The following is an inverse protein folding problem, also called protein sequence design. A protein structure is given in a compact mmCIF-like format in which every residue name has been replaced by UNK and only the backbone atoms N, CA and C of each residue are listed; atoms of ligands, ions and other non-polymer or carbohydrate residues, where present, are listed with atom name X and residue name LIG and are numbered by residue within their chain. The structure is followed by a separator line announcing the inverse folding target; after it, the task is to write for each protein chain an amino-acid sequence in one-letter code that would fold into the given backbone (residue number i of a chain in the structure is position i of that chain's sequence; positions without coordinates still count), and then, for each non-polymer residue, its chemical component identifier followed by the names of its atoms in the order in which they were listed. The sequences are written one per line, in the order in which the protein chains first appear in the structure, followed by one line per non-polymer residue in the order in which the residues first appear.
data_IF_987296191698
#
_entry.id   IF_987296191698
#
_cell.length_a   1.000
_cell.length_b   1.000
_cell.length_c   1.000
_cell.angle_alpha   90.00
_cell.angle_beta   90.00
_cell.angle_gamma   90.00
#
_symmetry.space_group_name_H-M   'P 1'
#
loop_
_entity.id
_entity.type
_entity.pdbx_description
1 polymer ?
#
# COMPACT_ATOMS: atom_id res chain seq x y z
N UNK A 1 29.93 7.33 63.98
CA UNK A 1 29.61 7.70 61.97
C UNK A 1 29.28 8.71 61.93
N UNK A 2 30.50 9.49 60.97
CA UNK A 2 30.45 10.63 60.95
C UNK A 2 29.24 11.15 59.95
N UNK A 3 29.02 12.63 60.35
CA UNK A 3 28.13 13.17 59.47
C UNK A 3 28.44 13.35 57.64
N UNK A 4 28.19 13.24 57.01
CA UNK A 4 28.12 13.57 55.76
C UNK A 4 27.23 15.20 55.34
N UNK A 5 28.38 16.15 54.81
CA UNK A 5 27.15 17.42 54.55
C UNK A 5 26.92 17.27 53.70
N UNK A 6 25.95 17.92 54.01
CA UNK A 6 24.47 18.27 52.88
C UNK A 6 25.01 19.32 51.47
N UNK A 7 24.53 18.85 50.23
CA UNK A 7 25.07 19.68 49.13
C UNK A 7 24.79 20.97 49.20
N UNK A 8 25.20 21.85 49.25
CA UNK A 8 24.98 23.41 49.49
C UNK A 8 23.80 23.62 48.13
N UNK A 9 22.73 24.47 48.27
CA UNK A 9 21.79 24.65 47.85
C UNK A 9 22.19 25.40 46.29
N UNK A 10 22.33 25.32 45.23
CA UNK A 10 22.99 26.39 44.43
C UNK A 10 21.47 27.33 44.35
N UNK A 11 22.59 28.79 44.37
CA UNK A 11 21.49 29.95 44.35
C UNK A 11 20.86 30.01 43.00
N UNK A 12 19.26 29.95 43.28
CA UNK A 12 18.24 30.59 42.46
C UNK A 12 18.89 32.18 41.94
N UNK A 13 19.14 31.89 40.80
CA UNK A 13 19.59 33.05 39.45
C UNK A 13 17.94 34.16 40.26
N UNK A 14 18.37 35.38 40.43
CA UNK A 14 16.95 36.45 41.00
C UNK A 14 16.52 36.94 39.51
N UNK A 15 15.05 36.81 39.83
CA UNK A 15 14.23 36.74 38.94
C UNK A 15 14.76 37.94 38.09
N UNK A 16 14.28 38.09 36.90
CA UNK A 16 14.81 38.61 35.66
C UNK A 16 13.92 40.38 36.10
N UNK A 17 14.74 41.67 36.49
CA UNK A 17 13.52 42.92 36.32
C UNK A 17 13.61 43.64 35.55
N UNK A 18 12.47 44.59 35.21
CA UNK A 18 12.35 45.51 33.97
C UNK A 18 13.58 46.10 34.25
N UNK A 19 14.09 46.30 35.27
CA UNK A 19 15.28 47.47 35.40
C UNK A 19 16.80 46.78 34.98
N UNK A 20 17.06 45.43 34.86
CA UNK A 20 18.07 44.77 34.31
C UNK A 20 18.26 44.56 33.14
N UNK A 21 16.86 45.19 32.39
CA UNK A 21 16.83 45.24 30.59
C UNK A 21 17.08 46.12 30.56
N UNK A 22 16.76 47.36 31.33
CA UNK A 22 16.96 48.84 30.65
C UNK A 22 18.41 48.97 30.85
N UNK A 23 19.15 48.45 32.10
CA UNK A 23 20.63 48.98 32.44
C UNK A 23 21.40 48.18 31.20
N UNK A 24 21.25 46.88 30.95
CA UNK A 24 21.49 45.98 29.33
C UNK A 24 21.27 46.84 27.83
N UNK A 25 20.20 47.43 27.92
CA UNK A 25 19.95 47.84 26.73
C UNK A 25 20.70 49.69 26.46
N UNK A 26 20.52 50.02 27.77
CA UNK A 26 21.85 51.33 27.75
C UNK A 26 23.51 50.88 27.79
N UNK A 27 23.64 49.72 28.12
CA UNK A 27 25.03 49.39 27.86
C UNK A 27 25.19 48.90 26.52
N UNK A 28 24.50 48.61 25.65
CA UNK A 28 24.19 48.08 24.36
C UNK A 28 24.21 49.40 23.50
N UNK A 29 23.55 50.28 23.83
CA UNK A 29 23.59 51.19 23.27
C UNK A 29 25.16 52.17 23.30
N UNK A 30 25.61 52.28 24.33
CA UNK A 30 26.28 52.95 24.44
C UNK A 30 27.90 52.56 23.90
N UNK A 31 27.59 50.78 23.82
CA UNK A 31 29.28 50.38 23.31
C UNK A 31 28.70 50.50 21.56
N UNK A 32 27.93 50.41 21.72
CA UNK A 32 27.01 50.62 19.99
C UNK A 32 28.39 51.91 19.61
N UNK A 33 27.74 53.13 19.82
CA UNK A 33 27.97 54.14 19.75
C UNK A 33 29.36 54.31 19.78
N UNK A 34 30.28 54.21 20.93
CA UNK A 34 31.41 54.28 21.28
C UNK A 34 32.51 53.39 20.04
N UNK A 35 31.45 52.28 19.31
CA UNK A 35 32.65 51.81 18.30
C UNK A 35 32.09 52.43 17.26
N UNK A 36 31.09 53.13 16.73
CA UNK A 36 30.63 53.50 15.52
C UNK A 36 31.56 54.55 15.72
N UNK A 37 31.93 55.00 16.45
CA UNK A 37 32.75 56.17 16.81
C UNK A 37 34.33 56.29 15.99
N UNK A 38 34.58 54.92 16.73
CA UNK A 38 36.25 54.28 17.05
C UNK A 38 36.69 53.50 15.66
N UNK A 39 35.35 52.92 14.70
CA UNK A 39 36.00 52.26 14.22
C UNK A 39 35.25 52.83 12.37
N UNK A 40 34.76 54.24 12.00
CA UNK A 40 33.91 54.40 11.47
C UNK A 40 34.64 54.49 9.96
N UNK A 41 35.40 53.94 9.76
CA UNK A 41 36.55 53.82 8.36
C UNK A 41 36.32 52.60 8.13
N UNK A 42 36.48 52.03 8.92
CA UNK A 42 36.44 50.10 8.95
C UNK A 42 34.62 49.80 8.67
N UNK A 43 33.96 50.52 9.12
CA UNK A 43 32.46 50.25 9.00
C UNK A 43 31.52 50.89 7.48
N UNK A 44 32.46 51.95 7.41
CA UNK A 44 32.46 52.29 5.31
C UNK A 44 32.84 51.57 4.47
N UNK A 45 34.29 51.17 4.52
CA UNK A 45 35.00 49.60 4.17
C UNK A 45 33.92 48.58 3.74
N UNK A 46 33.39 48.15 4.90
CA UNK A 46 32.09 46.82 5.14
C UNK A 46 31.63 46.94 4.61
N UNK A 47 30.62 48.27 4.47
CA UNK A 47 29.81 48.94 4.13
C UNK A 47 29.83 48.96 2.28
N UNK A 48 30.52 48.96 1.89
CA UNK A 48 30.97 49.19 0.62
C UNK A 48 31.29 47.54 0.03
N UNK A 49 32.08 47.10 0.55
CA UNK A 49 32.45 45.28 0.29
C UNK A 49 30.87 44.97 0.29
N UNK A 50 30.17 45.26 1.15
CA UNK A 50 28.67 44.41 1.58
C UNK A 50 27.68 45.04 0.05
N UNK A 51 27.59 45.74 0.05
CA UNK A 51 27.09 47.02 -1.11
C UNK A 51 27.68 46.06 -2.32
N UNK A 52 28.74 45.88 -2.63
CA UNK A 52 29.54 44.66 -3.76
C UNK A 52 28.64 42.97 -3.63
N UNK A 53 28.73 42.90 -2.33
CA UNK A 53 28.32 41.31 -2.09
C UNK A 53 26.74 41.04 -2.82
N UNK A 54 26.07 42.49 -2.31
CA UNK A 54 24.63 42.26 -2.33
C UNK A 54 23.80 42.27 -3.88
N UNK A 55 24.96 43.27 -4.25
CA UNK A 55 25.00 43.46 -6.13
C UNK A 55 25.00 42.33 -6.62
N UNK A 56 26.18 41.94 -6.39
CA UNK A 56 26.75 40.24 -7.00
C UNK A 56 25.76 38.62 -6.64
N UNK A 57 25.16 39.25 -5.32
CA UNK A 57 24.11 38.07 -5.13
C UNK A 57 22.64 38.39 -5.84
N UNK A 58 22.63 39.86 -5.75
CA UNK A 58 21.16 39.75 -7.00
C UNK A 58 21.19 39.44 -8.16
N UNK A 59 22.75 40.50 -8.87
CA UNK A 59 22.99 39.82 -10.34
C UNK A 59 22.92 38.25 -10.57
N UNK A 60 23.28 37.51 -9.32
CA UNK A 60 23.40 35.91 -9.66
C UNK A 60 21.57 35.31 -9.64
N UNK A 61 20.68 36.39 -8.77
CA UNK A 61 19.24 35.69 -8.59
C UNK A 61 18.95 36.36 -9.90
N UNK A 62 18.67 37.72 -10.73
CA UNK A 62 18.45 37.87 -11.91
C UNK A 62 19.12 36.74 -13.28
N UNK A 63 20.57 36.67 -13.33
CA UNK A 63 20.62 35.62 -13.81
C UNK A 63 20.03 34.00 -13.75
N UNK A 64 19.78 33.73 -12.79
CA UNK A 64 18.97 32.47 -12.56
C UNK A 64 17.51 32.45 -13.24
N UNK A 65 16.91 33.87 -12.96
CA UNK A 65 15.84 34.20 -14.04
C UNK A 65 15.49 34.42 -15.21
N UNK A 66 17.15 34.45 -15.79
CA UNK A 66 16.78 34.73 -17.34
C UNK A 66 17.50 33.15 -17.77
N UNK A 67 17.70 32.94 -17.03
CA UNK A 67 17.61 31.01 -17.41
C UNK A 67 16.39 30.39 -17.36
N UNK A 68 15.78 30.45 -16.23
CA UNK A 68 14.43 30.23 -16.34
C UNK A 68 13.29 30.36 -17.46
N UNK A 69 13.42 31.91 -17.79
CA UNK A 69 12.85 32.25 -18.83
C UNK A 69 13.23 31.47 -20.22
N UNK A 70 14.50 31.25 -20.10
CA UNK A 70 15.21 30.74 -21.86
C UNK A 70 14.71 29.36 -22.07
N UNK A 71 14.36 28.26 -21.14
CA UNK A 71 13.75 27.10 -21.83
C UNK A 71 13.03 26.79 -21.13
N UNK A 72 12.11 28.31 -21.02
CA UNK A 72 10.05 27.93 -21.17
C UNK A 72 9.58 27.90 -22.65
N UNK A 73 10.51 27.33 -23.23
CA UNK A 73 10.75 26.63 -24.72
C UNK A 73 10.12 25.39 -24.61
N UNK A 74 11.43 24.69 -24.40
CA UNK A 74 11.98 23.84 -24.42
C UNK A 74 11.80 22.36 -23.71
N UNK A 75 10.72 22.48 -22.03
CA UNK A 75 10.55 21.56 -21.41
C UNK A 75 10.64 21.47 -20.21
N UNK A 76 10.40 20.96 -19.27
CA UNK A 76 10.40 21.15 -17.58
C UNK A 76 11.63 20.22 -17.33
N UNK A 77 12.97 20.73 -17.55
CA UNK A 77 14.20 20.08 -16.94
C UNK A 77 14.67 20.50 -15.52
N UNK A 78 15.58 19.81 -14.97
CA UNK A 78 15.80 20.04 -13.77
C UNK A 78 17.07 21.16 -13.51
N UNK A 79 17.22 21.67 -14.58
CA UNK A 79 17.54 22.96 -14.15
C UNK A 79 16.55 23.81 -14.57
N UNK A 80 15.53 24.00 -14.69
CA UNK A 80 14.69 25.08 -14.48
C UNK A 80 13.78 25.09 -12.94
N UNK A 81 13.73 23.74 -12.66
CA UNK A 81 13.38 23.69 -10.72
C UNK A 81 14.85 24.17 -9.96
N UNK A 82 15.91 23.97 -10.23
CA UNK A 82 16.88 24.84 -9.76
C UNK A 82 17.24 26.66 -9.94
N UNK A 83 16.82 27.17 -11.28
CA UNK A 83 16.83 28.27 -11.53
C UNK A 83 15.45 29.19 -10.79
N UNK A 84 14.02 28.02 -10.68
CA UNK A 84 13.85 28.75 -9.76
C UNK A 84 13.67 29.03 -8.05
N UNK A 85 14.62 27.68 -7.53
CA UNK A 85 14.72 27.69 -6.45
C UNK A 85 15.50 29.37 -5.87
N UNK A 86 16.81 29.51 -6.90
CA UNK A 86 18.14 30.29 -6.62
C UNK A 86 17.22 31.91 -7.34
N UNK A 87 15.72 31.70 -7.94
CA UNK A 87 15.13 33.14 -8.31
C UNK A 87 14.38 33.64 -7.13
N UNK A 88 13.96 32.62 -6.03
CA UNK A 88 13.12 32.70 -4.66
C UNK A 88 14.05 33.13 -3.30
N UNK A 89 15.42 33.13 -3.99
CA UNK A 89 16.26 33.74 -2.84
C UNK A 89 15.88 34.97 -2.33
N UNK A 90 14.90 35.43 -0.77
CA UNK A 90 15.09 36.36 -0.43
C UNK A 90 16.22 37.57 -0.34
N UNK A 91 14.87 38.90 -0.73
CA UNK A 91 16.56 39.92 -0.36
C UNK A 91 16.71 39.99 0.75
N UNK A 92 15.63 40.09 2.25
CA UNK A 92 16.49 39.91 3.36
C UNK A 92 17.13 38.98 3.58
N UNK A 93 17.50 37.79 3.26
CA UNK A 93 18.67 36.58 3.14
C UNK A 93 19.58 37.12 2.94
N UNK A 94 19.60 37.65 1.44
CA UNK A 94 20.78 38.24 1.11
C UNK A 94 21.81 39.34 1.98
N UNK A 95 20.56 40.55 2.04
CA UNK A 95 21.20 41.14 3.15
C UNK A 95 21.69 40.90 3.78
N UNK A 96 21.70 39.71 5.14
CA UNK A 96 21.60 39.21 6.24
C UNK A 96 23.31 38.70 5.89
N UNK A 97 23.41 38.14 4.79
CA UNK A 97 24.23 37.16 3.95
C UNK A 97 25.57 38.44 4.10
N UNK A 98 25.21 39.07 3.54
CA UNK A 98 26.43 39.85 2.89
C UNK A 98 26.64 40.73 4.33
N UNK A 99 25.78 41.29 5.29
CA UNK A 99 26.09 41.83 6.47
C UNK A 99 27.38 40.80 7.14
N UNK A 100 26.65 39.15 7.69
CA UNK A 100 27.47 38.25 8.14
C UNK A 100 28.97 38.37 7.21
N UNK A 101 29.43 38.37 6.35
CA UNK A 101 30.07 38.24 5.97
C UNK A 101 31.59 39.36 6.37
N UNK A 102 31.08 40.14 6.01
CA UNK A 102 31.97 41.77 6.34
C UNK A 102 31.88 42.00 7.52
N UNK A 103 30.84 41.71 8.90
CA UNK A 103 30.42 41.60 9.84
C UNK A 103 31.93 41.79 10.93
N UNK A 104 32.98 41.11 10.49
CA UNK A 104 34.18 40.82 11.52
C UNK A 104 35.02 42.08 10.89
N UNK A 105 34.83 42.49 9.76
CA UNK A 105 35.91 43.68 9.20
C UNK A 105 36.34 44.45 10.26
N UNK A 106 34.71 45.57 10.74
CA UNK A 106 35.06 46.45 11.86
C UNK A 106 35.21 45.94 13.12
N UNK A 107 35.32 44.77 13.57
CA UNK A 107 35.19 44.40 15.08
C UNK A 107 34.27 44.52 15.73
N UNK A 108 32.83 44.19 15.44
CA UNK A 108 32.06 44.67 16.82
C UNK A 108 31.93 44.05 18.01
N UNK A 109 31.32 44.53 19.06
CA UNK A 109 31.44 44.10 19.83
C UNK A 109 30.37 42.59 19.83
N UNK A 110 30.35 41.60 21.23
CA UNK A 110 29.66 40.37 21.34
C UNK A 110 28.62 41.00 21.18
N UNK A 111 28.06 42.14 21.82
CA UNK A 111 26.66 41.95 21.66
C UNK A 111 26.11 41.96 20.40
N UNK A 112 26.46 42.90 19.67
CA UNK A 112 26.38 43.29 18.18
C UNK A 112 26.18 42.04 17.41
N UNK A 113 27.43 41.30 17.30
CA UNK A 113 27.66 40.04 16.48
C UNK A 113 26.59 38.85 17.19
N UNK A 114 26.12 38.92 18.17
CA UNK A 114 24.98 38.11 18.50
C UNK A 114 23.83 38.26 18.43
N UNK A 115 23.31 39.47 17.98
CA UNK A 115 22.57 40.06 17.11
C UNK A 115 22.07 39.73 16.01
N UNK A 116 23.37 39.99 15.00
CA UNK A 116 23.97 39.90 13.50
C UNK A 116 23.48 38.35 13.42
N UNK A 117 24.09 37.33 14.17
CA UNK A 117 24.37 36.06 13.64
C UNK A 117 22.91 35.50 14.39
N UNK A 118 22.05 35.56 14.90
CA UNK A 118 20.76 35.55 15.33
C UNK A 118 19.52 35.84 14.08
N UNK A 119 19.53 36.79 13.64
CA UNK A 119 19.35 37.91 12.35
C UNK A 119 19.49 37.02 11.02
N UNK A 120 20.84 36.50 11.03
CA UNK A 120 21.17 35.68 9.83
C UNK A 120 20.59 34.16 10.11
N UNK A 121 20.82 33.76 10.80
CA UNK A 121 19.90 32.45 11.39
C UNK A 121 18.59 32.27 11.30
N UNK A 122 17.78 33.22 11.46
CA UNK A 122 16.92 33.50 11.12
C UNK A 122 16.14 33.18 9.54
N UNK A 123 17.10 34.09 9.30
CA UNK A 123 16.80 34.47 7.73
C UNK A 123 17.33 33.14 6.57
N UNK A 124 18.02 32.42 7.65
CA UNK A 124 19.04 31.23 6.37
C UNK A 124 17.76 30.04 6.83
N UNK A 125 17.44 29.96 8.12
CA UNK A 125 16.25 29.26 8.36
C UNK A 125 15.20 28.90 7.39
N UNK A 126 14.50 30.44 7.41
CA UNK A 126 13.34 30.48 6.21
C UNK A 126 13.96 29.95 4.84
N UNK A 127 15.29 30.99 4.90
CA UNK A 127 15.23 30.43 3.39
C UNK A 127 15.65 29.30 2.76
N UNK A 128 15.99 28.49 3.63
CA UNK A 128 16.24 26.55 3.38
C UNK A 128 14.98 26.19 3.12
N UNK A 129 14.01 26.79 4.18
CA UNK A 129 12.94 26.24 3.94
C UNK A 129 11.79 26.47 2.60
N UNK A 130 12.13 27.89 2.08
CA UNK A 130 11.98 28.05 0.92
C UNK A 130 12.70 27.45 -0.56
N UNK A 131 13.68 27.02 -0.01
CA UNK A 131 14.66 26.63 -1.50
C UNK A 131 14.13 24.90 -1.37
N UNK A 132 14.35 24.42 0.08
CA UNK A 132 13.61 22.59 0.37
C UNK A 132 12.46 22.56 -0.72
N UNK A 133 11.48 23.54 -0.12
CA UNK A 133 10.17 23.57 -0.76
C UNK A 133 10.08 24.01 -2.21
N UNK A 134 10.60 24.81 -2.64
CA UNK A 134 10.96 25.13 -4.50
C UNK A 134 11.15 23.80 -4.83
N UNK A 135 12.63 22.69 -4.35
CA UNK A 135 12.97 21.85 -5.29
C UNK A 135 12.09 20.55 -5.03
N UNK A 136 10.90 20.47 -3.89
CA UNK A 136 10.22 19.29 -3.56
C UNK A 136 9.52 19.62 -4.64
N UNK A 137 8.65 20.54 -4.85
CA UNK A 137 7.31 21.07 -5.66
C UNK A 137 7.75 20.83 -7.68
N UNK A 138 8.98 21.64 -7.34
CA UNK A 138 9.20 21.67 -8.77
C UNK A 138 9.79 19.75 -9.31
N UNK A 139 10.44 19.02 -8.41
CA UNK A 139 10.47 17.52 -8.65
C UNK A 139 9.44 17.05 -8.70
N UNK A 140 8.06 17.30 -7.61
CA UNK A 140 6.36 16.68 -8.35
C UNK A 140 5.72 17.26 -9.13
N UNK A 141 6.06 18.40 -9.79
CA UNK A 141 5.45 19.15 -10.99
C UNK A 141 6.43 18.65 -12.00
N UNK A 142 7.72 18.51 -12.11
CA UNK A 142 8.57 17.85 -12.81
C UNK A 142 7.98 15.99 -13.60
N UNK A 143 7.65 15.44 -12.72
CA UNK A 143 7.13 14.24 -13.21
C UNK A 143 5.54 14.06 -12.83
N UNK A 144 4.95 14.78 -12.71
CA UNK A 144 3.59 14.77 -13.36
C UNK A 144 3.50 15.65 -14.61
N UNK A 145 4.39 16.15 -15.21
CA UNK A 145 4.21 17.22 -16.67
C UNK A 145 4.69 16.01 -17.43
N UNK A 146 5.29 15.33 -17.00
CA UNK A 146 5.88 13.56 -18.12
C UNK A 146 4.63 12.70 -18.66
N UNK A 147 3.55 12.61 -17.79
CA UNK A 147 2.75 11.57 -17.79
C UNK A 147 1.53 12.39 -18.78
N UNK A 148 0.73 11.46 -19.88
CA UNK A 148 -0.57 11.59 -20.53
C UNK A 148 -1.53 11.42 -19.25
N UNK A 149 -1.30 11.67 -18.21
CA UNK A 149 -2.98 11.84 -17.36
C UNK A 149 -2.85 13.05 -16.69
N UNK A 150 -3.86 13.73 -17.80
CA UNK A 150 -4.56 15.11 -17.37
C UNK A 150 -5.57 15.10 -16.80
N UNK A 151 -5.89 14.74 -15.40
CA UNK A 151 -6.60 14.40 -14.78
C UNK A 151 -6.80 15.65 -13.56
N UNK A 152 -8.35 16.19 -13.26
CA UNK A 152 -8.55 16.88 -12.14
C UNK A 152 -8.19 16.37 -10.87
N UNK A 153 -8.00 15.11 -10.86
CA UNK A 153 -7.73 14.64 -9.68
C UNK A 153 -6.89 14.61 -9.22
N UNK A 154 -5.50 14.75 -10.08
CA UNK A 154 -4.26 15.00 -9.96
C UNK A 154 -3.46 16.44 -9.87
N UNK A 155 -4.41 17.40 -9.88
CA UNK A 155 -4.07 18.95 -9.64
C UNK A 155 -4.24 19.20 -8.32
N UNK A 156 -5.38 18.19 -7.83
CA UNK A 156 -6.14 18.63 -6.02
C UNK A 156 -4.85 17.52 -5.03
N UNK A 157 -4.60 16.80 -5.48
CA UNK A 157 -3.56 16.13 -4.84
C UNK A 157 -2.17 16.85 -4.77
N UNK A 158 -1.64 17.79 -6.00
CA UNK A 158 -0.42 18.03 -5.83
C UNK A 158 -0.92 19.38 -5.08
N UNK A 159 -2.09 19.95 -4.98
CA UNK A 159 -2.65 21.44 -4.22
C UNK A 159 -2.53 20.80 -2.68
N UNK A 160 -2.59 19.82 -2.38
CA UNK A 160 -2.53 19.03 -0.66
C UNK A 160 -1.50 19.00 -0.10
N UNK A 161 -0.47 18.56 -1.64
CA UNK A 161 0.72 18.15 -1.06
C UNK A 161 1.73 19.32 -0.88
N UNK A 162 1.15 20.57 -1.62
CA UNK A 162 2.24 21.63 -1.71
C UNK A 162 1.85 22.35 0.18
N UNK A 163 0.38 22.19 0.14
CA UNK A 163 0.34 22.61 1.45
C UNK A 163 1.23 21.80 2.65
N UNK A 164 1.01 20.42 2.84
CA UNK A 164 1.41 19.57 3.55
C UNK A 164 3.24 19.62 3.40
N UNK A 165 3.84 20.22 2.23
CA UNK A 165 5.38 20.44 2.23
C UNK A 165 5.43 21.84 3.01
N UNK A 166 4.63 22.67 2.94
CA UNK A 166 4.69 24.10 3.10
C UNK A 166 5.28 24.16 4.83
N UNK A 167 3.66 23.06 4.99
CA UNK A 167 3.35 23.51 6.84
C UNK A 167 4.75 22.99 7.05
N UNK A 168 5.25 22.00 6.70
CA UNK A 168 6.17 20.65 7.64
C UNK A 168 7.06 21.54 7.54
N UNK A 169 8.01 21.95 6.23
CA UNK A 169 8.75 22.62 6.29
C UNK A 169 9.20 24.21 7.07
N UNK A 170 7.73 25.14 7.10
CA UNK A 170 8.01 26.12 7.68
C UNK A 170 7.91 25.78 9.71
N UNK A 171 7.46 24.60 9.76
CA UNK A 171 7.47 24.48 11.36
C UNK A 171 8.88 23.87 12.02
N UNK A 172 9.46 23.40 10.45
CA UNK A 172 10.92 22.56 11.06
C UNK A 172 12.03 24.54 11.23
N UNK A 173 11.92 25.08 10.22
CA UNK A 173 12.55 26.51 10.20
C UNK A 173 11.95 26.90 11.63
N UNK A 174 10.63 27.12 11.89
CA UNK A 174 10.81 27.25 13.08
C UNK A 174 11.36 27.27 14.18
N UNK A 175 11.04 25.62 14.22
CA UNK A 175 11.75 24.81 15.98
C UNK A 175 13.42 25.54 15.29
N UNK A 176 13.81 25.56 14.75
CA UNK A 176 15.45 25.80 14.53
C UNK A 176 15.37 27.35 14.92
N UNK A 177 15.03 28.42 14.53
CA UNK A 177 14.51 30.14 14.79
C UNK A 177 14.85 29.35 16.37
N UNK A 178 13.50 28.79 16.75
CA UNK A 178 13.23 29.44 18.27
C UNK A 178 14.22 28.52 19.25
N UNK A 179 14.74 27.71 18.40
CA UNK A 179 15.90 26.86 19.15
C UNK A 179 17.49 27.81 19.45
N UNK A 180 17.84 28.16 18.30
CA UNK A 180 18.79 29.31 18.12
C UNK A 180 18.51 30.69 18.80
N UNK A 181 17.43 30.71 19.12
CA UNK A 181 16.65 31.78 20.23
C UNK A 181 17.29 31.40 21.56
N UNK A 182 17.72 30.47 21.92
CA UNK A 182 17.61 30.29 23.58
C UNK A 182 16.29 29.63 23.68
N UNK A 183 15.38 29.59 23.23
CA UNK A 183 14.22 29.15 23.80
C UNK A 183 14.35 27.40 23.55
N UNK A 184 13.69 26.42 24.90
CA UNK A 184 13.51 25.14 24.85
C UNK A 184 11.73 24.54 23.93
N UNK A 185 13.04 24.19 23.02
CA UNK A 185 12.15 23.41 21.85
C UNK A 185 11.69 21.84 22.56
N UNK A 186 12.15 21.51 23.46
CA UNK A 186 11.57 20.26 23.53
C UNK A 186 10.86 19.35 23.19
N UNK A 187 10.24 20.37 24.57
CA UNK A 187 8.38 19.67 24.23
C UNK A 187 7.59 20.32 22.88
N UNK A 188 7.72 21.24 22.01
CA UNK A 188 7.73 21.11 20.40
C UNK A 188 7.94 20.09 19.71
N UNK A 189 9.25 19.32 19.63
CA UNK A 189 9.57 18.45 18.96
C UNK A 189 8.94 17.15 18.80
N UNK A 190 9.03 16.83 20.56
CA UNK A 190 7.78 16.22 21.33
C UNK A 190 6.51 16.25 21.06
N UNK A 191 5.67 16.92 20.83
CA UNK A 191 4.41 17.23 20.33
C UNK A 191 4.49 17.03 18.94
N UNK A 192 5.55 17.96 17.95
CA UNK A 192 5.26 17.48 16.73
C UNK A 192 5.43 15.81 16.36
N UNK A 193 6.22 15.11 16.86
CA UNK A 193 6.63 13.77 17.24
C UNK A 193 5.43 12.83 17.58
N UNK A 194 4.85 13.30 18.55
CA UNK A 194 3.54 12.43 18.85
C UNK A 194 2.50 12.78 17.50
N UNK A 195 2.50 14.12 16.89
CA UNK A 195 1.64 14.71 16.01
C UNK A 195 1.75 13.76 14.46
N UNK A 196 3.40 13.56 14.13
CA UNK A 196 3.52 12.54 13.34
C UNK A 196 3.44 11.31 13.34
N UNK A 197 3.31 10.80 14.33
CA UNK A 197 3.17 9.24 14.79
C UNK A 197 1.48 8.89 14.15
N UNK A 198 1.05 10.21 15.19
CA UNK A 198 -0.54 10.25 14.65
C UNK A 198 -0.91 9.99 13.49
N UNK A 199 -0.58 10.85 12.60
CA UNK A 199 -0.72 11.30 11.05
C UNK A 199 -0.05 10.09 10.35
N UNK A 200 1.03 9.53 10.49
CA UNK A 200 1.82 7.99 10.18
C UNK A 200 1.01 6.97 10.32
N UNK A 201 0.20 6.93 11.78
CA UNK A 201 -1.03 5.76 11.76
C UNK A 201 -2.68 6.15 10.89
N UNK A 202 -2.68 7.40 10.62
CA UNK A 202 -3.51 7.84 9.93
C UNK A 202 -3.73 7.55 8.11
N UNK A 203 -2.18 8.05 7.73
CA UNK A 203 -1.92 6.91 6.68
C UNK A 203 -1.20 5.86 6.14
N UNK A 204 -0.78 5.12 7.39
CA UNK A 204 -0.69 3.58 7.16
C UNK A 204 -1.10 2.87 6.16
N UNK A 205 -2.66 2.98 5.41
CA UNK A 205 -3.17 2.07 4.51
C UNK A 205 -2.74 2.64 3.29
N UNK A 206 -2.37 3.73 3.20
CA UNK A 206 -2.48 4.35 2.15
C UNK A 206 -0.68 4.22 1.54
N UNK A 207 0.35 3.86 2.51
CA UNK A 207 1.72 3.26 2.49
C UNK A 207 1.63 1.92 2.15
N UNK A 208 0.47 1.02 2.94
CA UNK A 208 0.48 -0.24 2.61
C UNK A 208 0.49 -0.30 1.21
N UNK A 209 -0.64 0.25 0.67
CA UNK A 209 -0.66 0.13 -0.67
C UNK A 209 0.54 0.62 -1.68
N UNK A 210 0.66 0.99 -1.11
CA UNK A 210 2.06 2.25 -2.20
C UNK A 210 3.68 0.97 -2.17
N UNK A 211 3.07 0.23 -0.39
CA UNK A 211 4.66 -0.87 -0.85
C UNK A 211 4.04 -1.74 -1.65
N UNK A 212 2.95 -2.81 -1.46
CA UNK A 212 2.02 -3.41 -1.96
C UNK A 212 2.27 -3.77 -3.88
N UNK A 213 2.30 -2.15 -4.02
CA UNK A 213 2.59 -1.88 -5.66
C UNK A 213 3.64 -1.65 -5.81
N UNK A 214 4.91 -1.90 -5.30
CA UNK A 214 6.04 -1.61 -5.36
C UNK A 214 6.71 -2.93 -5.41
N UNK A 215 6.11 -3.97 -4.38
CA UNK A 215 6.21 -5.53 -4.36
C UNK A 215 5.49 -6.13 -5.49
N UNK A 216 4.95 -5.53 -6.46
CA UNK A 216 4.11 -6.30 -7.57
C UNK A 216 4.87 -5.99 -8.91
N UNK A 217 5.67 -4.65 -8.63
CA UNK A 217 6.34 -4.19 -10.22
C UNK A 217 8.02 -5.19 -9.69
N UNK A 218 8.07 -5.82 -8.40
CA UNK A 218 9.85 -5.80 -8.18
C UNK A 218 9.29 -7.47 -8.41
N UNK A 219 8.60 -7.88 -7.59
CA UNK A 219 8.48 -9.54 -7.56
C UNK A 219 7.69 -10.36 -8.92
N UNK A 220 6.82 -9.34 -9.45
CA UNK A 220 6.09 -10.10 -10.30
C UNK A 220 5.16 -10.93 -10.26
N UNK A 221 4.30 -11.36 -9.14
CA UNK A 221 3.62 -12.20 -8.62
C UNK A 221 2.16 -12.74 -10.01
N UNK A 222 2.04 -11.28 -10.92
CA UNK A 222 1.14 -11.23 -11.97
C UNK A 222 1.63 -9.65 -12.84
N UNK A 223 1.38 -9.74 -14.14
CA UNK A 223 1.29 -8.54 -15.20
C UNK A 223 0.72 -8.57 -15.65
N UNK A 224 0.50 -6.62 -16.16
CA UNK A 224 -0.40 -6.97 -16.98
C UNK A 224 -1.07 -7.59 -18.12
N UNK A 225 -2.15 -8.18 -18.33
CA UNK A 225 -2.61 -9.09 -18.95
C UNK A 225 -2.56 -10.25 -18.85
N UNK A 226 -2.17 -10.85 -17.46
CA UNK A 226 -2.15 -11.74 -16.64
C UNK A 226 -3.44 -12.04 -16.27
N UNK A 227 -4.12 -13.31 -16.74
CA UNK A 227 -5.29 -14.03 -16.11
C UNK A 227 -5.30 -14.41 -14.72
N UNK A 228 -5.81 -13.44 -13.74
CA UNK A 228 -5.59 -14.19 -12.40
C UNK A 228 -6.64 -14.75 -11.53
N UNK A 229 -6.79 -15.76 -10.74
CA UNK A 229 -7.41 -16.07 -9.84
C UNK A 229 -7.21 -15.74 -8.41
N UNK A 230 -8.23 -15.47 -7.61
CA UNK A 230 -8.00 -14.53 -6.24
C UNK A 230 -9.52 -14.80 -5.20
N UNK A 231 -9.65 -15.81 -4.07
CA UNK A 231 -10.69 -16.10 -3.69
C UNK A 231 -11.36 -17.09 -4.49
N UNK A 232 -12.93 -16.34 -4.56
CA UNK A 232 -13.98 -16.25 -5.63
C UNK A 232 -13.95 -15.99 -6.78
N UNK A 233 -12.78 -15.20 -6.93
CA UNK A 233 -12.77 -14.43 -8.49
C UNK A 233 -11.50 -14.19 -9.06
N UNK A 234 -11.85 -14.08 -10.86
CA UNK A 234 -11.34 -14.43 -11.68
C UNK A 234 -11.47 -13.12 -12.41
N UNK A 235 -10.02 -12.80 -13.06
CA UNK A 235 -10.18 -11.75 -14.32
C UNK A 235 -8.60 -11.35 -15.18
N UNK A 236 -8.49 -11.03 -16.20
CA UNK A 236 -7.73 -10.46 -16.29
C UNK A 236 -6.82 -8.83 -16.15
N UNK A 237 -5.84 -9.05 -15.85
CA UNK A 237 -4.92 -7.91 -15.18
C UNK A 237 -4.82 -6.42 -16.48
N UNK A 238 -5.83 -5.23 -16.13
CA UNK A 238 -5.83 -4.35 -16.63
C UNK A 238 -4.76 -2.91 -16.83
N UNK A 239 -4.43 -3.11 -15.27
CA UNK A 239 -3.73 -1.78 -14.97
C UNK A 239 -3.45 -2.08 -13.49
N UNK A 240 -1.91 -1.61 -13.30
CA UNK A 240 -1.59 -1.92 -11.84
C UNK A 240 -1.34 -0.31 -11.37
N UNK A 241 -1.94 0.30 -10.71
CA UNK A 241 -2.15 1.53 -10.31
C UNK A 241 -0.90 1.86 -8.71
N UNK A 242 -0.87 3.07 -8.25
CA UNK A 242 -0.20 3.04 -7.06
C UNK A 242 -1.11 2.39 -5.83
N UNK A 243 -2.11 2.69 -6.19
CA UNK A 243 -2.98 2.15 -4.82
C UNK A 243 -3.74 0.74 -5.20
N UNK A 244 -4.34 0.28 -6.30
CA UNK A 244 -5.44 -0.59 -6.52
C UNK A 244 -4.89 -0.88 -8.53
N UNK A 245 -5.33 -2.30 -7.96
CA UNK A 245 -4.86 -2.70 -9.80
C UNK A 245 -6.34 -3.18 -9.78
N UNK A 246 -6.40 -2.87 -11.46
CA UNK A 246 -7.87 -3.32 -12.12
C UNK A 246 -8.02 -4.38 -13.16
N UNK A 247 -8.84 -4.68 -12.99
CA UNK A 247 -9.00 -6.41 -13.30
C UNK A 247 -9.96 -6.31 -14.11
N UNK A 248 -10.01 -6.90 -15.33
CA UNK A 248 -11.50 -7.33 -16.25
C UNK A 248 -11.99 -8.79 -15.72
N UNK A 249 -13.31 -8.70 -15.08
CA UNK A 249 -13.90 -9.84 -15.10
C UNK A 249 -14.19 -10.75 -15.92
N UNK A 250 -14.69 -11.83 -15.94
CA UNK A 250 -15.21 -13.02 -16.90
C UNK A 250 -16.46 -12.67 -17.69
N UNK A 251 -17.04 -11.72 -16.93
CA UNK A 251 -18.37 -10.84 -17.24
C UNK A 251 -18.06 -10.01 -17.91
N UNK A 252 -16.61 -9.61 -18.08
CA UNK A 252 -16.56 -7.88 -18.65
C UNK A 252 -16.65 -6.78 -17.27
N UNK A 253 -17.12 -7.09 -16.53
CA UNK A 253 -16.77 -5.93 -15.15
C UNK A 253 -15.52 -6.02 -14.97
N UNK A 254 -15.54 -4.39 -14.66
CA UNK A 254 -13.97 -4.18 -13.73
C UNK A 254 -14.18 -3.94 -12.23
N UNK A 255 -13.07 -4.56 -11.90
CA UNK A 255 -13.02 -4.67 -10.76
C UNK A 255 -12.19 -3.99 -10.06
N UNK A 256 -11.94 -3.18 -8.99
CA UNK A 256 -10.72 -2.48 -8.36
C UNK A 256 -10.66 -2.97 -7.10
N UNK A 257 -9.78 -2.96 -6.82
CA UNK A 257 -8.91 -4.04 -5.17
C UNK A 257 -7.70 -3.20 -5.08
N UNK A 258 -7.36 -2.82 -3.87
CA UNK A 258 -6.60 -2.13 -3.36
C UNK A 258 -5.34 -3.15 -3.33
N UNK A 259 -3.44 -2.71 -4.15
CA UNK A 259 -2.67 -3.43 -4.04
C UNK A 259 -2.42 -4.49 -2.83
N UNK A 260 -2.41 -3.90 -1.82
CA UNK A 260 -2.50 -4.51 -0.53
C UNK A 260 -3.61 -6.07 -0.15
N UNK A 261 -4.55 -5.69 -0.28
CA UNK A 261 -5.69 -6.23 -0.39
C UNK A 261 -5.66 -7.66 -1.38
N UNK A 262 -4.86 -7.48 -2.53
CA UNK A 262 -4.86 -8.06 -3.58
C UNK A 262 -3.73 -9.21 -2.94
N UNK A 263 -2.55 -8.58 -2.27
CA UNK A 263 -1.39 -9.66 -1.82
C UNK A 263 -1.62 -10.14 -1.17
N UNK A 264 -2.42 -9.96 0.42
CA UNK A 264 -2.47 -10.66 1.55
C UNK A 264 -3.59 -11.54 1.15
N UNK A 265 -4.03 -12.02 -0.29
CA UNK A 265 -4.86 -12.99 -0.55
C UNK A 265 -3.82 -14.09 -1.35
N UNK A 266 -4.16 -15.26 -1.52
CA UNK A 266 -3.47 -16.46 -2.60
C UNK A 266 -4.14 -15.87 -3.91
N UNK A 267 -2.71 -15.82 -4.71
CA UNK A 267 -3.19 -15.38 -5.93
C UNK A 267 -2.48 -16.43 -6.58
N UNK A 268 -3.65 -17.09 -7.78
CA UNK A 268 -3.55 -18.36 -8.97
C UNK A 268 -3.28 -17.41 -10.13
N UNK A 269 -2.01 -17.51 -10.73
CA UNK A 269 -1.75 -16.81 -12.03
C UNK A 269 -1.94 -18.26 -12.78
N UNK A 270 -2.81 -17.41 -13.81
CA UNK A 270 -4.10 -18.84 -14.93
C UNK A 270 -2.47 -18.81 -16.11
N UNK A 271 -2.07 -17.45 -16.23
CA UNK A 271 -1.61 -17.48 -17.56
C UNK A 271 -0.07 -17.99 -17.51
N UNK A 272 0.26 -18.07 -16.38
CA UNK A 272 1.95 -19.16 -16.55
C UNK A 272 1.74 -20.32 -16.05
N UNK A 273 0.60 -21.09 -16.46
CA UNK A 273 0.54 -22.42 -16.25
C UNK A 273 0.91 -23.08 -17.25
N UNK A 274 1.76 -23.98 -17.25
CA UNK A 274 2.26 -24.85 -18.36
C UNK A 274 1.61 -26.26 -18.63
N UNK A 275 0.25 -26.29 -17.90
CA UNK A 275 -0.83 -27.10 -18.46
C UNK A 275 -2.06 -26.53 -17.68
N UNK A 276 -3.29 -27.18 -18.47
CA UNK A 276 -4.28 -27.30 -17.89
C UNK A 276 -4.55 -28.92 -17.71
N UNK A 277 -5.22 -29.54 -16.37
CA UNK A 277 -5.62 -30.16 -16.43
C UNK A 277 -7.43 -30.75 -16.49
N UNK A 278 -8.01 -32.22 -17.08
CA UNK A 278 -9.08 -32.28 -17.13
C UNK A 278 -9.37 -33.49 -16.68
N UNK A 279 -10.48 -33.79 -15.49
CA UNK A 279 -10.97 -34.94 -15.27
C UNK A 279 -12.20 -35.05 -15.54
N UNK A 280 -12.38 -36.60 -16.18
CA UNK A 280 -13.76 -36.97 -16.64
C UNK A 280 -14.38 -38.09 -15.27
N UNK A 281 -15.19 -37.78 -14.71
CA UNK A 281 -16.10 -38.98 -13.93
C UNK A 281 -16.95 -40.09 -15.30
N UNK A 282 -16.39 -41.16 -15.57
CA UNK A 282 -16.89 -42.13 -16.27
C UNK A 282 -17.99 -42.95 -15.37
N UNK A 283 -19.43 -42.78 -15.92
CA UNK A 283 -20.10 -43.63 -14.80
C UNK A 283 -20.17 -44.67 -15.94
N UNK A 284 -19.98 -46.13 -15.84
CA UNK A 284 -20.02 -47.36 -16.40
C UNK A 284 -21.42 -47.97 -15.73
N UNK A 285 -22.19 -48.63 -16.95
CA UNK A 285 -23.41 -49.60 -16.07
C UNK A 285 -22.89 -50.87 -15.99
N UNK A 286 -23.73 -50.96 -14.50
CA UNK A 286 -23.28 -52.45 -13.78
C UNK A 286 -23.51 -53.50 -14.13
N UNK A 287 -23.83 -54.17 -14.86
CA UNK A 287 -23.90 -55.13 -16.02
C UNK A 287 -22.98 -55.47 -17.37
N UNK A 288 -21.78 -54.22 -16.67
CA UNK A 288 -20.59 -54.51 -18.31
C UNK A 288 -19.79 -54.91 -17.56
N UNK A 289 -19.07 -56.22 -18.84
CA UNK A 289 -18.46 -57.64 -17.93
C UNK A 289 -17.04 -57.11 -16.92
N UNK A 290 -16.62 -57.75 -16.42
CA UNK A 290 -15.59 -57.41 -15.74
C UNK A 290 -14.16 -57.19 -16.71
N UNK A 291 -14.41 -57.83 -17.87
CA UNK A 291 -12.61 -58.05 -18.73
C UNK A 291 -12.89 -56.34 -19.16
N UNK A 292 -13.89 -55.91 -19.09
CA UNK A 292 -14.10 -54.89 -20.35
C UNK A 292 -13.97 -53.97 -19.41
N UNK A 293 -14.60 -53.76 -17.86
CA UNK A 293 -13.90 -52.71 -17.01
C UNK A 293 -12.22 -52.58 -16.33
N UNK A 294 -11.90 -54.18 -16.63
CA UNK A 294 -10.01 -54.28 -16.46
C UNK A 294 -9.63 -53.24 -17.55
N UNK A 295 -9.69 -53.44 -19.12
CA UNK A 295 -9.50 -53.26 -20.21
C UNK A 295 -9.76 -51.77 -20.14
N UNK A 296 -10.64 -50.62 -19.50
CA UNK A 296 -11.32 -49.65 -19.83
C UNK A 296 -10.18 -48.19 -19.25
N UNK A 297 -9.27 -48.54 -17.93
CA UNK A 297 -8.18 -47.50 -18.07
C UNK A 297 -6.78 -47.21 -19.33
N UNK A 298 -6.42 -48.88 -19.99
CA UNK A 298 -6.25 -48.74 -21.35
C UNK A 298 -6.66 -48.49 -22.13
N UNK A 299 -8.54 -48.38 -22.78
CA UNK A 299 -8.64 -48.02 -23.71
C UNK A 299 -8.88 -46.19 -23.99
N UNK A 300 -8.93 -45.53 -22.04
CA UNK A 300 -8.64 -44.12 -22.14
C UNK A 300 -7.56 -43.75 -22.27
N UNK A 301 -6.06 -44.29 -21.58
CA UNK A 301 -5.55 -43.94 -22.52
C UNK A 301 -4.92 -43.83 -24.08
N UNK A 302 -5.49 -44.91 -24.42
CA UNK A 302 -4.94 -44.83 -26.06
C UNK A 302 -5.68 -43.86 -26.97
N UNK A 303 -7.18 -43.29 -26.49
CA UNK A 303 -7.98 -42.19 -26.80
C UNK A 303 -6.92 -40.86 -26.32
N UNK A 304 -7.05 -40.66 -25.40
CA UNK A 304 -5.89 -39.66 -24.66
C UNK A 304 -4.79 -39.08 -25.75
N UNK A 305 -3.76 -40.64 -25.49
CA UNK A 305 -2.50 -40.04 -26.53
C UNK A 305 -2.79 -40.25 -28.02
N UNK A 306 -3.52 -40.34 -28.48
CA UNK A 306 -4.02 -40.59 -30.05
C UNK A 306 -4.32 -38.65 -30.09
N UNK A 307 -4.91 -38.30 -29.49
CA UNK A 307 -5.53 -36.70 -29.45
C UNK A 307 -4.50 -35.82 -29.18
N UNK A 308 -3.05 -36.71 -28.71
CA UNK A 308 -1.68 -35.79 -28.34
C UNK A 308 -1.71 -34.96 -27.13
N UNK A 309 -2.56 -35.36 -26.41
CA UNK A 309 -2.84 -35.38 -25.00
C UNK A 309 -1.69 -35.88 -24.28
N UNK A 310 -1.80 -35.40 -22.57
CA UNK A 310 -0.71 -36.13 -21.54
C UNK A 310 -1.19 -36.87 -21.03
N UNK A 311 -1.51 -38.33 -20.97
CA UNK A 311 -2.80 -38.99 -19.96
C UNK A 311 -1.60 -39.17 -18.48
N UNK A 312 -2.42 -39.20 -17.73
CA UNK A 312 -2.42 -38.48 -16.22
C UNK A 312 -2.68 -40.06 -15.47
N UNK A 313 -3.93 -40.44 -15.74
CA UNK A 313 -4.42 -41.77 -14.79
C UNK A 313 -5.70 -41.83 -15.16
N UNK A 314 -6.42 -43.47 -15.42
CA UNK A 314 -7.43 -43.72 -15.63
C UNK A 314 -7.36 -45.31 -14.45
N UNK A 315 -9.27 -45.11 -13.69
CA UNK A 315 -8.73 -45.86 -12.46
C UNK A 315 -10.31 -46.25 -11.97
N UNK A 316 -10.51 -47.39 -11.51
CA UNK A 316 -11.67 -47.10 -10.50
C UNK A 316 -11.59 -46.53 -9.31
N UNK A 317 -13.10 -45.57 -8.95
CA UNK A 317 -13.46 -44.42 -8.51
C UNK A 317 -13.86 -44.98 -7.01
N UNK A 318 -15.24 -45.03 -7.61
CA UNK A 318 -16.22 -45.46 -6.82
C UNK A 318 -17.45 -46.23 -7.11
N UNK A 319 -18.27 -46.77 -6.59
CA UNK A 319 -19.47 -47.53 -6.89
C UNK A 319 -20.61 -46.31 -6.35
N UNK A 320 -21.44 -46.30 -7.60
CA UNK A 320 -22.47 -45.28 -7.73
C UNK A 320 -23.46 -45.93 -7.48
N UNK A 321 -24.86 -45.48 -7.28
CA UNK A 321 -25.81 -45.92 -7.13
C UNK A 321 -26.48 -47.19 -8.17
N UNK A 322 -26.16 -46.73 -9.37
CA UNK A 322 -26.75 -47.58 -10.66
C UNK A 322 -25.11 -47.87 -12.05
N UNK A 323 -24.06 -47.43 -10.82
CA UNK A 323 -22.97 -47.46 -12.01
C UNK A 323 -21.42 -47.93 -11.55
N UNK A 324 -20.34 -47.90 -12.02
CA UNK A 324 -19.47 -47.99 -11.38
C UNK A 324 -18.42 -46.38 -12.04
N UNK A 325 -18.12 -46.01 -11.00
CA UNK A 325 -17.43 -44.58 -11.59
C UNK A 325 -15.72 -44.60 -11.96
N UNK A 326 -15.28 -44.51 -13.39
CA UNK A 326 -13.96 -44.31 -13.17
C UNK A 326 -14.04 -42.60 -13.34
N UNK A 327 -12.55 -42.66 -12.64
CA UNK A 327 -11.71 -41.29 -12.76
C UNK A 327 -11.07 -41.30 -13.78
N UNK A 328 -11.09 -40.12 -14.93
CA UNK A 328 -9.98 -40.49 -16.02
C UNK A 328 -9.81 -38.72 -16.18
N UNK A 329 -8.02 -38.35 -16.21
CA UNK A 329 -7.27 -37.25 -15.86
C UNK A 329 -6.44 -37.23 -17.18
N UNK A 330 -6.37 -36.46 -17.90
CA UNK A 330 -5.40 -35.83 -18.77
C UNK A 330 -5.24 -34.01 -18.89
N UNK A 331 -3.84 -33.76 -19.52
CA UNK A 331 -3.73 -32.62 -19.29
C UNK A 331 -3.06 -31.91 -20.42
N UNK A 332 -3.53 -31.37 -20.91
CA UNK A 332 -3.89 -30.46 -22.00
C UNK A 332 -2.78 -29.16 -21.82
N UNK A 333 -1.63 -29.58 -22.96
CA UNK A 333 -0.26 -29.01 -22.65
C UNK A 333 -0.27 -27.80 -23.54
N UNK A 334 -1.49 -26.50 -22.74
CA UNK A 334 -1.78 -25.44 -23.49
C UNK A 334 -2.23 -24.49 -21.73
N UNK A 335 -1.90 -23.10 -21.84
CA UNK A 335 -2.49 -22.47 -20.84
C UNK A 335 -3.76 -21.52 -20.84
N UNK A 336 -3.87 -21.72 -22.60
CA UNK A 336 -5.10 -21.09 -22.40
C UNK A 336 -6.25 -22.07 -22.61
N UNK A 337 -7.55 -21.08 -22.31
CA UNK A 337 -8.47 -22.28 -21.46
C UNK A 337 -9.58 -22.78 -23.17
N UNK A 338 -9.03 -22.08 -24.07
CA UNK A 338 -9.77 -22.63 -25.12
C UNK A 338 -9.12 -24.05 -25.74
N UNK A 339 -8.05 -24.02 -25.75
CA UNK A 339 -7.66 -25.46 -26.22
C UNK A 339 -7.76 -26.65 -25.07
N UNK A 340 -7.64 -25.97 -23.92
CA UNK A 340 -8.53 -27.11 -22.47
C UNK A 340 -9.83 -27.51 -22.75
N UNK A 341 -10.42 -26.41 -23.03
CA UNK A 341 -11.95 -26.82 -23.54
C UNK A 341 -12.16 -27.70 -24.53
N UNK A 342 -11.47 -26.91 -25.74
CA UNK A 342 -11.26 -27.95 -27.54
C UNK A 342 -10.65 -29.07 -26.98
N UNK A 343 -9.45 -29.61 -26.18
CA UNK A 343 -9.19 -30.66 -25.69
C UNK A 343 -10.35 -31.71 -24.81
N UNK A 344 -11.01 -31.17 -24.22
CA UNK A 344 -11.92 -31.96 -23.48
C UNK A 344 -13.00 -32.06 -24.19
N UNK A 345 -13.37 -31.63 -24.84
CA UNK A 345 -14.81 -32.08 -26.31
C UNK A 345 -14.71 -32.77 -26.90
N UNK A 346 -13.20 -32.84 -27.59
CA UNK A 346 -12.43 -33.52 -28.60
C UNK A 346 -12.59 -35.40 -28.10
N UNK A 347 -12.05 -35.39 -26.65
CA UNK A 347 -11.84 -36.22 -26.05
C UNK A 347 -13.16 -37.09 -25.20
N UNK A 348 -14.02 -36.38 -24.86
CA UNK A 348 -15.25 -36.55 -24.33
C UNK A 348 -15.99 -37.21 -25.67
N UNK A 349 -15.97 -36.71 -26.87
CA UNK A 349 -16.39 -37.49 -27.63
C UNK A 349 -15.59 -38.49 -28.48
N UNK A 350 -14.44 -38.55 -28.16
CA UNK A 350 -13.23 -40.18 -28.46
C UNK A 350 -14.23 -41.20 -27.64
N UNK A 351 -13.93 -40.93 -26.59
CA UNK A 351 -14.44 -41.80 -25.21
C UNK A 351 -15.75 -42.23 -25.54
N UNK A 352 -16.72 -41.61 -25.98
CA UNK A 352 -17.88 -41.87 -26.23
C UNK A 352 -18.32 -42.80 -27.67
N UNK A 353 -17.41 -42.74 -28.63
CA UNK A 353 -17.26 -43.71 -29.91
C UNK A 353 -16.70 -45.08 -29.23
N UNK A 354 -15.64 -44.79 -28.30
CA UNK A 354 -14.33 -46.25 -28.21
C UNK A 354 -15.34 -47.35 -27.28
N UNK A 355 -16.44 -46.43 -26.63
CA UNK A 355 -17.54 -47.11 -25.61
C UNK A 355 -18.31 -47.72 -26.51
N UNK A 356 -18.97 -47.23 -27.32
CA UNK A 356 -20.31 -47.63 -28.77
C UNK A 356 -19.46 -48.55 -28.95
N UNK A 357 -17.86 -48.62 -29.49
CA UNK A 357 -17.54 -49.98 -30.06
C UNK A 357 -16.82 -50.61 -29.27
N UNK A 358 -16.85 -51.26 -28.21
CA UNK A 358 -16.53 -52.06 -27.20
C UNK A 358 -18.06 -52.55 -26.37
N UNK A 359 -19.03 -51.80 -27.21
CA UNK A 359 -20.55 -52.22 -26.70
C UNK A 359 -20.47 -52.31 -24.64
N UNK A 360 -19.68 -50.96 -24.11
CA UNK A 360 -19.85 -50.97 -23.28
C UNK A 360 -20.71 -49.67 -22.45
N UNK A 361 -21.93 -49.47 -22.41
CA UNK A 361 -23.38 -48.66 -21.83
C UNK A 361 -22.55 -48.03 -20.61
N UNK A 362 -23.25 -46.77 -21.03
CA UNK A 362 -23.12 -45.59 -19.81
C UNK A 362 -24.41 -45.95 -18.79
N UNK A 363 -23.72 -45.71 -17.66
CA UNK A 363 -24.97 -45.97 -16.84
C UNK A 363 -26.06 -45.02 -16.78
N UNK A 364 -27.28 -45.09 -16.45
CA UNK A 364 -28.77 -44.26 -16.52
C UNK A 364 -28.96 -44.99 -14.93
N UNK A 365 -29.54 -43.98 -14.40
CA UNK A 365 -30.45 -44.35 -13.13
C UNK A 365 -31.28 -45.21 -13.38
N UNK A 366 -31.04 -46.50 -13.07
CA UNK A 366 -32.05 -47.51 -12.91
C UNK A 366 -32.40 -48.07 -11.03
N UNK A 367 -34.16 -48.28 -11.63
CA UNK A 367 -35.15 -48.92 -10.65
C UNK A 367 -35.02 -50.32 -10.57
N UNK A 368 -35.00 -51.13 -9.92
CA UNK A 368 -35.51 -52.51 -9.92
C UNK A 368 -36.98 -52.90 -9.15
N UNK A 369 -38.10 -53.01 -9.71
CA UNK A 369 -39.56 -53.23 -9.20
C UNK A 369 -39.41 -54.51 -9.17
N UNK A 370 -39.29 -55.05 -7.68
CA UNK A 370 -39.45 -56.52 -7.97
C UNK A 370 -41.10 -57.13 -7.35
N UNK A 371 -42.01 -57.06 -8.67
CA UNK A 371 -43.20 -57.96 -8.23
C UNK A 371 -43.18 -58.93 -6.99
N UNK A 372 -44.02 -59.00 -6.46
CA UNK A 372 -43.95 -60.42 -4.96
C UNK A 372 -44.46 -61.51 -6.20
N UNK A 373 -44.63 -61.47 -7.55
CA UNK A 373 -44.58 -63.33 -8.04
C UNK A 373 -43.40 -63.82 -8.98
N UNK A 374 -42.53 -62.75 -9.15
CA UNK A 374 -40.87 -62.84 -9.74
C UNK A 374 -40.14 -63.10 -8.52
N UNK A 375 -40.29 -62.29 -7.30
CA UNK A 375 -39.33 -62.92 -6.22
C UNK A 375 -39.62 -64.41 -5.82
N UNK A 376 -40.25 -65.20 -5.62
CA UNK A 376 -40.44 -66.24 -5.16
C UNK A 376 -40.68 -66.45 -3.90
N UNK A 377 -41.12 -64.95 -3.35
CA UNK A 377 -40.83 -65.23 -1.98
C UNK A 377 -42.07 -64.75 -1.26
N UNK A 378 -42.81 -65.64 -0.61
CA UNK A 378 -44.30 -65.24 0.74
C UNK A 378 -43.80 -63.55 1.14
N UNK A 379 -45.04 -63.04 0.72
CA UNK A 379 -44.61 -61.78 1.38
C UNK A 379 -44.85 -61.82 2.54
N UNK A 380 -43.93 -61.14 3.19
CA UNK A 380 -43.83 -61.14 4.73
C UNK A 380 -44.46 -60.78 5.33
N UNK A 381 -44.76 -61.96 6.14
CA UNK A 381 -46.15 -62.50 6.98
C UNK A 381 -46.13 -60.49 8.12
N UNK A 382 -47.09 -60.18 8.02
CA UNK A 382 -47.11 -58.90 8.85
C UNK A 382 -46.77 -59.01 10.20
N UNK A 383 -45.81 -57.93 11.31
CA UNK A 383 -45.32 -58.36 12.08
C UNK A 383 -46.50 -58.64 13.41
N UNK A 384 -46.65 -59.35 13.82
CA UNK A 384 -47.75 -59.94 14.45
C UNK A 384 -47.71 -58.83 15.83
N UNK A 385 -48.51 -57.98 15.75
CA UNK A 385 -49.04 -56.81 16.72
C UNK A 385 -48.32 -57.46 18.43
N UNK A 386 -47.63 -57.65 18.68
CA UNK A 386 -47.24 -58.02 20.47
C UNK A 386 -48.41 -57.11 21.15
N UNK A 387 -48.68 -58.40 21.63
CA UNK A 387 -49.62 -58.13 23.42
C UNK A 387 -48.96 -56.95 23.48
N UNK A 388 -50.02 -55.67 23.97
CA UNK A 388 -49.65 -54.52 24.62
C UNK A 388 -49.45 -54.71 25.96
N UNK A 389 -48.38 -54.56 26.41
CA UNK A 389 -47.79 -54.44 27.81
C UNK A 389 -48.58 -53.46 28.28
N UNK A 390 -49.10 -53.86 28.96
CA UNK A 390 -50.00 -52.49 30.29
C UNK A 390 -49.53 -52.03 31.33
N UNK A 391 -48.65 -50.87 31.04
CA UNK A 391 -48.00 -49.55 31.62
C UNK A 391 -48.68 -49.20 32.76
N UNK A 392 -48.13 -49.82 34.00
CA UNK A 392 -49.14 -48.86 34.87
C UNK A 392 -48.98 -47.60 35.28
N UNK A 393 -49.68 -46.38 35.42
CA UNK A 393 -49.67 -45.25 35.42
C UNK A 393 -48.72 -45.14 36.62
N UNK A 394 -48.09 -44.50 37.08
CA UNK A 394 -47.39 -43.62 38.03
C UNK A 394 -48.51 -43.21 38.74
N UNK A 395 -48.04 -42.91 40.56
CA UNK A 395 -49.46 -42.31 40.93
C UNK A 395 -49.08 -40.86 40.80
N UNK A 396 -50.39 -40.10 40.85
CA UNK A 396 -50.32 -38.35 40.61
C UNK A 396 -49.93 -38.07 42.33
N UNK A 397 -49.05 -37.05 42.38
CA UNK A 397 -48.62 -36.10 43.38
C UNK A 397 -49.32 -34.74 42.78
N UNK A 398 -49.34 -34.21 43.72
CA UNK A 398 -50.93 -32.86 43.73
C UNK A 398 -49.54 -31.76 43.90
N UNK A 399 -50.25 -31.02 43.09
CA UNK A 399 -50.73 -29.41 43.67
C UNK A 399 -49.23 -28.76 44.34
N UNK A 400 -49.09 -27.26 43.47
CA UNK A 400 -48.81 -26.35 44.18
C UNK A 400 -48.72 -25.40 43.06
N UNK A 401 -49.36 -24.68 43.55
CA UNK A 401 -50.03 -23.14 42.96
C UNK A 401 -49.00 -22.28 42.75
N UNK A 402 -49.13 -21.38 41.69
CA UNK A 402 -48.63 -19.90 41.49
C UNK A 402 -47.41 -19.02 42.34
N UNK A 403 -46.74 -18.88 41.07
CA UNK A 403 -46.62 -17.14 40.99
C UNK A 403 -45.70 -16.29 40.14
N UNK A 404 -45.87 -15.13 40.21
CA UNK A 404 -45.03 -14.01 39.36
C UNK A 404 -43.86 -14.05 38.76
N UNK A 405 -44.27 -13.45 37.64
CA UNK A 405 -44.29 -12.12 37.29
C UNK A 405 -42.54 -11.22 37.00
N UNK A 406 -42.52 -11.29 35.67
CA UNK A 406 -41.64 -9.94 35.56
C UNK A 406 -39.91 -9.58 35.67
N UNK A 407 -39.57 -9.26 34.60
CA UNK A 407 -38.06 -8.44 34.19
C UNK A 407 -36.77 -8.95 33.77
N UNK A 408 -36.63 -8.63 32.48
CA UNK A 408 -35.13 -7.94 32.47
C UNK A 408 -35.67 -8.09 30.72
#
# INVERSE_FOLDING_TARGET
MPNAPHPAATPIAPPFTVTDLNSQFQDLIDASYAWLNAEWLQILIALGIGAVVVLALTAGRALGNRLCNRDAVGGTGWWTVIGRAISRTSFFFILMLAIVLVARIPNPPDNVMRVISGLFTIAAAFQAALWAREIILGAVEHKTASSDYHGEALGNAVGLIRVLVTFALFAIALVVVLSNLGWNVSGLIAGLGVGGIAIGLAAQGIFADLFAALAIIFDRPFRRGDAISYDKSSGTVEAIGLKSTRIRGTNGEERIISNKQLLDKEIINNTQRSYRRVQFTLSVAQWTPLARLEALPGMMKEEIERAKMTFVRAGFLAFGQSSYDFDVQFDSPSAAFQDMFDARHMIGLAIIRRLGDESIDLAYPTQTGLTAAEAGMDPPSAPTRGRKRKISAPPSSGDRSANDQEHG
#
